data_IF_318046638670
#
_entry.id   IF_318046638670
#
_cell.length_a   1.000
_cell.length_b   1.000
_cell.length_c   1.000
_cell.angle_alpha   90.00
_cell.angle_beta   90.00
_cell.angle_gamma   90.00
#
_symmetry.space_group_name_H-M   'P 1'
#
loop_
_entity.id
_entity.type
_entity.pdbx_description
1 polymer ?
#
# COMPACT_ATOMS: atom_id res chain seq x y z
N UNK A 1 20.16 15.87 0.00
CA UNK A 1 18.58 16.76 0.53
C UNK A 1 18.02 16.36 0.93
N UNK A 2 17.74 16.00 1.93
CA UNK A 2 16.75 15.13 2.88
C UNK A 2 15.38 15.61 2.73
N UNK A 3 14.86 15.09 1.23
CA UNK A 3 13.42 15.19 1.10
C UNK A 3 12.69 14.56 2.01
N UNK A 4 11.40 14.94 2.79
CA UNK A 4 10.92 14.11 3.28
C UNK A 4 10.73 12.74 2.51
N UNK A 5 10.27 11.47 3.23
CA UNK A 5 9.75 10.75 2.58
C UNK A 5 8.48 10.82 1.89
N UNK A 6 8.02 10.77 0.44
CA UNK A 6 6.80 10.84 0.32
C UNK A 6 6.47 9.47 -0.24
N UNK A 7 4.90 9.27 0.39
CA UNK A 7 4.46 8.02 -0.31
C UNK A 7 3.75 8.57 -2.12
N UNK A 8 4.27 7.69 -2.88
CA UNK A 8 3.79 7.50 -4.10
C UNK A 8 2.63 7.00 -4.48
N UNK A 9 2.03 6.66 -3.31
CA UNK A 9 0.12 6.02 -3.66
C UNK A 9 -0.34 6.81 -3.63
N UNK A 10 -2.00 7.00 -4.03
CA UNK A 10 -2.94 7.48 -3.90
C UNK A 10 -4.07 6.62 -3.55
N UNK A 11 -5.36 7.55 -3.13
CA UNK A 11 -6.63 6.70 -2.56
C UNK A 11 -6.82 5.80 -3.95
N UNK A 12 -6.87 4.39 -3.88
CA UNK A 12 -7.38 3.70 -4.90
C UNK A 12 -6.49 2.85 -5.62
N UNK A 13 -5.44 3.63 -5.18
CA UNK A 13 -4.20 2.60 -6.15
C UNK A 13 -4.50 0.98 -5.29
N UNK A 14 -3.39 0.39 -6.49
CA UNK A 14 -3.22 -1.15 -5.68
C UNK A 14 -1.89 -1.66 -5.93
N UNK A 15 -1.57 -2.03 -4.61
CA UNK A 15 -0.40 -2.44 -4.01
C UNK A 15 -0.13 -4.15 -3.37
N UNK A 16 0.81 -4.33 -3.33
CA UNK A 16 1.41 -5.78 -2.94
C UNK A 16 2.03 -5.43 -1.40
N UNK A 17 1.80 -6.22 -0.50
CA UNK A 17 2.57 -6.53 0.65
C UNK A 17 4.18 -7.22 0.13
N UNK A 18 5.22 -6.96 0.32
CA UNK A 18 6.22 -7.74 0.15
C UNK A 18 6.40 -8.81 0.72
N UNK A 19 6.65 -8.58 2.17
CA UNK A 19 6.40 -9.84 3.50
C UNK A 19 5.39 -10.77 3.07
N UNK A 20 4.18 -10.32 2.36
CA UNK A 20 3.16 -11.01 3.06
C UNK A 20 2.03 -11.45 1.59
N UNK A 21 2.94 -11.86 0.15
CA UNK A 21 2.69 -12.30 -1.07
C UNK A 21 1.03 -12.99 -0.67
N UNK A 22 0.67 -13.69 -0.15
CA UNK A 22 -0.38 -14.47 0.18
C UNK A 22 -1.61 -13.81 0.40
N UNK A 23 -1.34 -12.40 1.36
CA UNK A 23 -2.74 -11.65 0.98
C UNK A 23 -3.21 -10.67 0.34
N UNK A 24 -2.71 -10.93 -1.48
CA UNK A 24 -2.90 -11.03 -2.12
C UNK A 24 -2.94 -9.18 -2.52
N UNK A 25 -3.62 -8.74 -3.54
CA UNK A 25 -3.06 -7.15 -4.29
C UNK A 25 -4.35 -6.58 -2.78
N UNK A 26 -4.17 -5.56 -3.07
CA UNK A 26 -4.64 -4.19 -1.99
C UNK A 26 -4.91 -3.22 -2.67
N UNK A 27 -5.94 -2.53 -2.22
CA UNK A 27 -6.23 -1.12 -2.76
C UNK A 27 -6.21 -0.20 -1.40
N UNK A 28 -5.55 0.89 -1.93
CA UNK A 28 -5.43 1.64 -0.85
C UNK A 28 -6.68 2.32 -0.52
N UNK A 29 -7.02 2.83 0.97
CA UNK A 29 -8.36 2.81 1.36
C UNK A 29 -7.65 4.59 2.19
N UNK A 30 -6.69 4.80 2.74
CA UNK A 30 -6.47 6.15 3.38
C UNK A 30 -5.32 5.88 3.55
N UNK A 31 -4.67 7.63 3.83
CA UNK A 31 -3.33 7.44 3.56
C UNK A 31 -2.98 8.64 5.14
N UNK A 32 -1.87 8.47 6.21
CA UNK A 32 -2.47 9.28 7.25
C UNK A 32 -1.10 9.28 7.76
N UNK A 33 -0.29 10.65 6.91
CA UNK A 33 1.64 10.42 7.18
C UNK A 33 1.87 9.02 6.66
N UNK A 34 2.81 8.85 6.95
CA UNK A 34 3.28 6.85 6.68
C UNK A 34 2.29 5.68 6.89
N UNK A 35 0.78 5.99 7.29
CA UNK A 35 0.30 4.96 7.90
C UNK A 35 -0.35 4.95 6.58
N UNK A 36 -0.32 3.39 6.00
CA UNK A 36 -1.34 3.54 4.54
C UNK A 36 -2.43 2.38 5.46
N UNK A 37 -3.54 2.91 5.22
CA UNK A 37 -4.67 1.58 5.42
C UNK A 37 -5.01 0.69 3.83
N UNK A 38 -5.02 -0.55 3.67
CA UNK A 38 -4.85 -0.97 2.63
C UNK A 38 -5.68 -2.25 2.47
N UNK A 39 -6.48 -2.43 1.87
CA UNK A 39 -7.66 -3.68 1.57
C UNK A 39 -7.10 -5.05 0.84
N UNK A 40 -6.50 -5.48 1.30
CA UNK A 40 -5.90 -6.83 0.44
C UNK A 40 -7.24 -8.02 0.48
N UNK A 41 -6.76 -8.07 -0.65
CA UNK A 41 -8.07 -9.43 -1.29
C UNK A 41 -8.07 -10.70 -0.45
N UNK A 42 -6.70 -11.15 0.13
CA UNK A 42 -6.77 -12.01 1.37
C UNK A 42 -6.79 -11.96 2.47
N UNK A 43 -6.46 -10.44 2.87
CA UNK A 43 -6.42 -10.54 4.44
C UNK A 43 -7.19 -9.70 4.89
N UNK A 44 -7.85 -8.72 3.73
CA UNK A 44 -8.84 -7.64 4.61
C UNK A 44 -8.17 -6.20 5.00
N UNK A 45 -8.68 -5.54 5.65
CA UNK A 45 -7.84 -4.31 5.76
C UNK A 45 -6.79 -4.06 6.53
N UNK A 46 -5.76 -4.00 6.26
CA UNK A 46 -4.51 -3.79 7.02
C UNK A 46 -3.88 -2.34 7.00
N UNK A 47 -3.51 -1.67 8.34
CA UNK A 47 -2.54 -0.24 8.67
C UNK A 47 -1.52 -0.83 8.26
N UNK A 48 -0.42 -0.42 7.32
CA UNK A 48 1.03 -0.30 6.87
C UNK A 48 1.33 0.66 7.34
N UNK A 49 2.85 0.86 8.55
CA UNK A 49 3.56 1.81 8.39
C UNK A 49 4.63 1.55 7.64
N UNK A 50 4.26 2.64 6.47
CA UNK A 50 5.41 2.73 5.14
C UNK A 50 6.36 3.28 5.42
N UNK A 51 6.76 3.73 7.04
CA UNK A 51 8.01 4.05 7.13
C UNK A 51 8.88 2.15 7.15
N UNK A 52 8.36 1.64 7.42
CA UNK A 52 8.99 -0.11 8.05
C UNK A 52 8.74 -0.70 6.72
N UNK A 53 7.84 -0.91 6.03
CA UNK A 53 7.35 -1.82 5.16
C UNK A 53 7.13 -1.15 3.45
N UNK A 54 8.29 -1.16 2.75
CA UNK A 54 7.79 -0.81 1.28
C UNK A 54 6.71 -1.63 0.45
N UNK A 55 5.94 -0.79 0.37
CA UNK A 55 4.65 -2.22 -0.50
C UNK A 55 4.87 -1.75 -1.84
N UNK A 56 4.49 -2.71 -2.64
CA UNK A 56 5.02 -2.35 -4.20
C UNK A 56 4.21 -1.94 -4.73
N UNK A 57 3.90 -0.92 -5.44
CA UNK A 57 3.22 -0.88 -6.26
C UNK A 57 2.62 -1.53 -7.38
N UNK A 58 1.33 -1.85 -7.84
CA UNK A 58 0.73 -2.94 -9.17
C UNK A 58 0.08 -1.79 -10.35
N UNK A 59 0.11 -2.24 -11.47
CA UNK A 59 -0.46 -1.51 -12.37
C UNK A 59 -2.02 -1.83 -11.62
N UNK A 60 -2.73 -0.90 -11.92
CA UNK A 60 -4.13 -0.72 -12.17
C UNK A 60 -4.87 -1.66 -12.93
N UNK A 61 -5.75 -2.57 -12.75
CA UNK A 61 -6.13 -3.97 -13.50
C UNK A 61 -6.74 -3.07 -14.69
N UNK A 62 -6.60 -3.45 -16.06
CA UNK A 62 -7.39 -3.42 -16.89
C UNK A 62 -8.24 -3.93 -17.55
N UNK A 63 -9.09 -4.10 -18.42
CA UNK A 63 -10.41 -4.49 -18.46
C UNK A 63 -10.24 -4.86 -20.25
#
# INVERSE_FOLDING_TARGET
MGYPQLLYFSLGDFVIHPDRPNWGIGQVQSIVGMNVTVNFEHAGKQMINCNIIALNAVPRPTK
#
